data_IF_338367981241
#
_entry.id   IF_338367981241
#
_cell.length_a   1.000
_cell.length_b   1.000
_cell.length_c   1.000
_cell.angle_alpha   90.00
_cell.angle_beta   90.00
_cell.angle_gamma   90.00
#
_symmetry.space_group_name_H-M   'P 1'
#
loop_
_entity.id
_entity.type
_entity.pdbx_description
1 polymer ?
#
# COMPACT_ATOMS: atom_id res chain seq x y z
N UNK A 1 0.41 9.20 -0.65
CA UNK A 1 -0.36 9.29 -1.60
C UNK A 1 0.40 7.65 -2.69
N UNK A 2 1.35 7.88 -3.54
CA UNK A 2 2.39 7.05 -4.08
C UNK A 2 2.19 6.17 -3.40
N UNK A 3 3.32 6.08 -2.09
CA UNK A 3 3.85 4.56 -1.99
C UNK A 3 2.63 3.95 -1.33
N UNK A 4 1.33 4.84 -0.83
CA UNK A 4 0.00 3.83 0.20
C UNK A 4 -0.81 3.16 -1.29
N UNK A 5 -0.72 3.35 -2.44
CA UNK A 5 -1.23 3.25 -3.44
C UNK A 5 -0.99 2.20 -3.86
N UNK A 6 0.87 2.04 -4.19
CA UNK A 6 1.51 0.86 -4.14
C UNK A 6 1.59 0.09 -3.69
N UNK A 7 1.31 0.01 -2.09
CA UNK A 7 0.93 -0.79 -1.23
C UNK A 7 -0.42 -1.32 -0.79
N UNK A 8 -1.29 -0.73 -1.97
CA UNK A 8 -2.59 -1.16 -1.78
C UNK A 8 -2.51 -2.70 -3.25
N UNK A 9 -2.20 -1.66 -4.38
CA UNK A 9 -2.16 -2.65 -5.55
C UNK A 9 -1.33 -3.99 -5.85
N UNK A 10 -0.11 -3.90 -4.53
CA UNK A 10 1.32 -4.68 -4.42
C UNK A 10 1.01 -4.84 -2.76
N UNK A 11 0.20 -5.58 -2.36
CA UNK A 11 0.13 -5.77 -0.63
C UNK A 11 1.38 -6.69 -0.51
N UNK A 12 2.23 -6.59 0.33
CA UNK A 12 3.38 -7.36 0.85
C UNK A 12 2.42 -8.85 1.68
N UNK A 13 1.55 -8.34 2.27
CA UNK A 13 1.17 -10.03 2.30
C UNK A 13 -0.31 -10.04 1.72
N UNK A 14 -0.92 -10.87 1.15
CA UNK A 14 -2.01 -11.06 0.56
C UNK A 14 -3.24 -11.46 1.55
N UNK A 15 -2.80 -12.39 3.00
CA UNK A 15 -3.44 -12.78 3.99
C UNK A 15 -3.38 -12.12 4.86
N UNK A 16 -4.58 -12.42 5.98
CA UNK A 16 -4.14 -11.72 6.90
C UNK A 16 -5.12 -13.25 7.69
N UNK A 17 -4.27 -13.92 8.56
CA UNK A 17 -4.75 -15.28 9.32
C UNK A 17 -5.12 -14.58 11.12
N UNK A 18 -6.40 -15.10 11.33
CA UNK A 18 -6.34 -15.47 12.78
C UNK A 18 -7.02 -16.60 13.46
N UNK A 19 -7.23 -16.86 14.65
CA UNK A 19 -7.86 -18.33 15.04
C UNK A 19 -8.36 -18.31 16.16
N UNK A 20 -9.84 -18.48 15.96
CA UNK A 20 -10.82 -17.99 17.74
C UNK A 20 -10.32 -18.78 18.04
N UNK A 21 -10.22 -18.45 19.68
CA UNK A 21 -9.74 -19.12 20.96
C UNK A 21 -11.28 -19.16 21.57
N UNK A 22 -12.33 -18.82 20.97
CA UNK A 22 -13.66 -19.28 21.85
C UNK A 22 -15.00 -19.24 20.96
N UNK A 23 -15.86 -19.29 20.88
CA UNK A 23 -17.23 -19.64 20.08
C UNK A 23 -17.20 -17.95 20.29
N UNK A 24 -17.38 -16.98 19.13
CA UNK A 24 -17.95 -15.46 18.90
C UNK A 24 -18.86 -15.29 17.97
N UNK A 25 -19.77 -15.09 17.79
CA UNK A 25 -20.96 -14.36 17.09
C UNK A 25 -20.32 -12.82 16.59
N UNK A 26 -19.83 -12.34 15.80
CA UNK A 26 -19.65 -11.30 15.18
C UNK A 26 -21.02 -10.29 15.30
N UNK A 27 -20.94 -9.15 15.87
CA UNK A 27 -22.12 -8.31 15.91
C UNK A 27 -22.39 -7.65 14.61
N UNK A 28 -23.88 -8.07 14.21
CA UNK A 28 -24.14 -7.85 13.12
C UNK A 28 -24.31 -8.52 11.69
N UNK A 29 -24.26 -9.53 12.12
CA UNK A 29 -24.31 -10.98 11.67
C UNK A 29 -25.13 -12.00 12.12
N UNK A 30 -25.11 -12.82 11.30
CA UNK A 30 -26.08 -14.30 11.95
C UNK A 30 -24.28 -15.17 11.70
N UNK A 31 -23.44 -14.87 11.80
CA UNK A 31 -21.92 -15.72 11.68
C UNK A 31 -21.17 -15.78 13.20
N UNK A 32 -21.69 -17.23 13.56
CA UNK A 32 -20.69 -17.93 14.63
C UNK A 32 -19.89 -18.48 14.70
N UNK A 33 -18.61 -17.92 14.40
CA UNK A 33 -16.93 -18.29 14.36
C UNK A 33 -17.28 -19.78 16.11
N UNK A 34 -16.84 -20.95 15.78
CA UNK A 34 -16.62 -22.07 16.98
C UNK A 34 -15.14 -21.66 17.66
N UNK A 35 -14.94 -22.14 18.73
CA UNK A 35 -13.24 -22.60 19.06
C UNK A 35 -12.64 -23.34 17.73
N UNK A 36 -11.52 -22.74 18.06
CA UNK A 36 -10.26 -23.78 17.16
C UNK A 36 -10.72 -23.03 15.33
N UNK A 37 -11.50 -22.77 14.94
CA UNK A 37 -11.73 -22.21 14.06
C UNK A 37 -10.41 -21.12 13.61
N UNK A 38 -9.86 -20.97 12.02
CA UNK A 38 -9.23 -20.47 11.46
C UNK A 38 -9.95 -19.47 10.42
N UNK A 39 -10.04 -18.12 11.01
CA UNK A 39 -10.45 -16.88 10.01
C UNK A 39 -8.98 -16.34 8.98
N UNK A 40 -9.83 -16.02 7.83
CA UNK A 40 -9.13 -15.67 6.30
C UNK A 40 -9.63 -14.28 6.69
N UNK A 41 -9.08 -13.26 6.67
CA UNK A 41 -9.11 -12.06 5.95
C UNK A 41 -8.08 -11.96 4.64
N UNK A 42 -9.28 -11.64 3.39
CA UNK A 42 -8.12 -11.53 1.93
C UNK A 42 -8.16 -10.25 2.33
N UNK A 43 -6.90 -9.51 2.47
CA UNK A 43 -6.31 -8.08 1.93
C UNK A 43 -6.34 -8.30 0.67
N UNK A 44 -6.07 -8.91 -0.18
CA UNK A 44 -5.65 -8.44 -1.59
C UNK A 44 -7.19 -8.38 -1.97
N UNK A 45 -8.00 -9.29 -1.90
CA UNK A 45 -9.67 -9.23 -2.51
C UNK A 45 -9.89 -8.08 -2.12
N UNK A 46 -10.04 -7.58 -0.79
CA UNK A 46 -10.67 -6.14 -0.19
C UNK A 46 -9.72 -5.04 -1.17
N UNK A 47 -8.89 -5.20 -1.32
CA UNK A 47 -7.77 -3.73 -2.30
C UNK A 47 -7.56 -3.87 -3.30
N UNK A 48 -8.97 -5.29 -4.03
CA UNK A 48 -9.00 -5.56 -5.37
C UNK A 48 -10.78 -5.39 -5.47
N UNK A 49 -11.22 -5.14 -4.48
CA UNK A 49 -12.65 -5.25 -4.96
C UNK A 49 -13.41 -3.47 -5.57
N UNK A 50 -13.24 -3.74 -6.66
CA UNK A 50 -14.35 -2.72 -7.38
C UNK A 50 -15.36 -1.75 -6.40
N UNK A 51 -16.41 -2.37 -5.61
CA UNK A 51 -17.26 -1.71 -4.65
C UNK A 51 -16.06 -0.49 -3.92
N UNK A 52 -15.21 -1.25 -3.34
CA UNK A 52 -14.19 -0.23 -2.52
C UNK A 52 -13.31 0.50 -3.44
N UNK A 53 -13.10 0.32 -4.76
CA UNK A 53 -12.45 0.70 -5.29
C UNK A 53 -12.18 0.75 -6.90
N UNK A 54 -12.87 1.71 -7.14
CA UNK A 54 -13.74 1.87 -8.89
C UNK A 54 -12.05 1.92 -9.42
N UNK A 55 -12.55 0.97 -10.55
CA UNK A 55 -11.26 0.26 -11.30
C UNK A 55 -10.13 0.18 -10.89
N UNK A 56 -10.21 -0.79 -10.02
CA UNK A 56 -9.13 -1.62 -8.62
C UNK A 56 -7.59 -1.87 -9.84
N UNK A 57 -7.60 -2.01 -10.85
CA UNK A 57 -6.37 -2.36 -11.64
C UNK A 57 -5.63 -0.95 -12.02
N UNK A 58 -6.45 0.31 -11.51
CA UNK A 58 -5.82 1.57 -12.56
C UNK A 58 -4.77 1.93 -11.21
N UNK A 59 -3.59 1.94 -11.30
CA UNK A 59 -3.37 2.57 -10.46
C UNK A 59 -3.44 4.23 -10.43
N UNK A 60 -3.96 4.48 -9.11
CA UNK A 60 -4.10 6.00 -9.46
C UNK A 60 -3.93 6.55 -7.63
N UNK A 61 -2.64 7.58 -7.35
CA UNK A 61 -2.53 7.65 -6.10
C UNK A 61 -2.98 8.59 -5.42
N UNK A 62 -3.97 9.37 -6.25
CA UNK A 62 -4.96 10.51 -6.00
C UNK A 62 -5.90 10.11 -5.08
N UNK A 63 -6.35 9.05 -5.30
CA UNK A 63 -7.60 8.06 -4.32
C UNK A 63 -7.20 8.01 -2.88
N UNK A 64 -5.71 8.51 -2.32
CA UNK A 64 -5.20 8.58 -0.91
C UNK A 64 -5.34 10.08 -0.91
N UNK A 65 -5.45 11.10 -1.32
CA UNK A 65 -5.18 12.42 -1.21
C UNK A 65 -6.19 12.36 -0.02
N UNK A 66 -5.60 13.44 0.70
CA UNK A 66 -5.92 13.88 2.41
C UNK A 66 -7.33 14.24 2.02
N UNK A 67 -8.25 14.90 1.62
CA UNK A 67 -9.42 15.03 0.74
C UNK A 67 -10.52 13.56 1.21
N UNK A 68 -9.73 13.02 0.87
CA UNK A 68 -10.24 11.44 0.89
C UNK A 68 -10.24 10.83 1.98
N UNK A 69 -8.82 10.79 2.39
CA UNK A 69 -8.42 9.77 3.87
C UNK A 69 -9.80 9.90 5.00
N UNK A 70 -10.45 10.70 5.09
CA UNK A 70 -11.54 10.72 6.15
C UNK A 70 -13.14 10.41 5.45
N UNK A 71 -13.30 9.76 4.58
CA UNK A 71 -14.60 9.32 3.83
C UNK A 71 -14.25 7.89 3.66
N UNK A 72 -13.42 6.80 3.49
CA UNK A 72 -12.25 5.64 3.51
C UNK A 72 -12.28 5.09 4.98
N UNK A 73 -13.53 3.96 4.77
CA UNK A 73 -13.36 2.87 6.09
C UNK A 73 -11.66 2.39 6.70
N UNK A 74 -11.37 2.47 8.00
CA UNK A 74 -10.11 2.21 8.10
C UNK A 74 -9.65 0.81 7.69
N UNK A 75 -10.48 0.17 7.43
CA UNK A 75 -10.34 -1.48 7.13
C UNK A 75 -10.59 -1.67 5.81
N UNK A 76 -10.73 -0.68 4.67
CA UNK A 76 -10.48 -1.03 3.65
C UNK A 76 -9.46 -0.92 2.83
N UNK A 77 -8.18 -1.09 3.89
CA UNK A 77 -7.04 -0.29 3.09
C UNK A 77 -5.84 -1.22 4.10
N UNK A 78 -5.44 -2.17 4.32
CA UNK A 78 -4.83 -3.57 5.54
C UNK A 78 -3.65 -3.90 4.62
N UNK A 79 -2.54 -3.13 3.88
CA UNK A 79 -1.73 -3.39 3.55
C UNK A 79 -0.36 -4.19 4.76
N UNK A 80 -0.62 -3.41 5.96
CA UNK A 80 -0.15 -4.14 6.82
C UNK A 80 -0.81 -4.63 8.02
N UNK A 81 -2.22 -5.10 7.84
CA UNK A 81 -3.01 -4.73 8.88
C UNK A 81 -3.49 -3.86 9.55
N UNK A 82 -4.48 -3.81 11.00
CA UNK A 82 -5.10 -3.41 11.71
C UNK A 82 -5.31 -4.20 13.25
N UNK A 83 -5.05 -3.17 13.94
CA UNK A 83 -5.62 -3.48 15.70
C UNK A 83 -4.17 -3.81 16.41
N UNK A 84 -4.24 -4.43 17.24
CA UNK A 84 -3.00 -4.62 18.61
C UNK A 84 -1.96 -5.93 17.70
N UNK A 85 -1.97 -6.03 16.30
CA UNK A 85 -0.92 -6.99 15.80
C UNK A 85 -0.76 -6.34 14.45
N UNK A 86 -0.94 -4.84 14.13
CA UNK A 86 -0.71 -4.37 12.97
C UNK A 86 0.86 -4.64 12.81
N UNK A 87 1.89 -4.79 11.34
CA UNK A 87 3.05 -4.30 10.96
C UNK A 87 3.58 -3.31 12.07
N UNK A 88 4.74 -4.36 13.05
CA UNK A 88 5.45 -3.14 13.71
C UNK A 88 6.46 -2.18 12.82
N UNK A 89 6.99 -2.87 11.57
CA UNK A 89 7.47 -2.27 10.55
C UNK A 89 7.14 -1.17 9.68
N UNK A 90 5.99 -1.22 10.04
CA UNK A 90 4.92 0.33 9.17
C UNK A 90 6.15 1.45 8.91
N UNK A 91 6.48 1.99 10.29
CA UNK A 91 6.74 3.12 10.12
C UNK A 91 8.42 3.09 9.11
N UNK A 92 9.35 1.84 9.53
CA UNK A 92 9.97 1.77 8.83
C UNK A 92 10.63 1.71 7.50
N UNK A 93 9.21 0.68 6.92
CA UNK A 93 8.86 0.49 5.64
C UNK A 93 8.67 2.09 4.50
N UNK A 94 7.55 2.85 5.24
CA UNK A 94 7.22 4.59 4.74
C UNK A 94 8.83 4.93 4.98
N UNK A 95 9.71 5.25 5.95
CA UNK A 95 10.64 6.06 5.73
C UNK A 95 11.91 5.07 5.03
N UNK A 96 11.68 3.93 4.89
CA UNK A 96 13.22 3.99 3.72
C UNK A 96 12.66 3.59 2.76
N UNK A 97 10.91 3.52 2.36
CA UNK A 97 10.55 4.08 0.91
C UNK A 97 10.74 5.65 0.44
N UNK A 98 10.59 6.40 1.28
CA UNK A 98 10.86 7.66 1.06
C UNK A 98 12.23 8.17 0.46
N UNK A 99 13.12 7.55 1.61
CA UNK A 99 14.80 7.80 1.53
C UNK A 99 15.32 7.08 -0.38
N UNK A 100 14.96 5.58 -0.30
CA UNK A 100 15.41 5.21 -1.89
C UNK A 100 14.62 6.16 -3.11
N UNK A 101 12.94 6.23 -2.74
CA UNK A 101 12.96 6.98 -3.87
C UNK A 101 13.41 8.10 -4.13
N UNK A 102 13.65 9.40 -3.15
CA UNK A 102 14.57 10.44 -3.38
C UNK A 102 16.02 10.42 -3.81
N UNK A 103 16.63 9.16 -3.26
CA UNK A 103 18.04 9.36 -3.34
C UNK A 103 18.20 8.88 -5.22
N UNK A 104 17.18 8.09 -5.61
CA UNK A 104 17.07 7.46 -6.94
C UNK A 104 16.68 8.46 -7.61
N UNK A 105 15.64 8.94 -7.44
CA UNK A 105 15.48 10.62 -8.23
C UNK A 105 16.83 11.79 -8.36
N UNK A 106 16.96 11.85 -7.47
CA UNK A 106 18.66 12.49 -7.37
C UNK A 106 19.67 11.86 -8.34
N UNK A 107 19.83 10.65 -7.98
CA UNK A 107 20.46 10.02 -9.16
C UNK A 107 20.45 10.50 -10.59
N UNK A 108 19.12 9.92 -11.05
CA UNK A 108 18.41 10.05 -12.11
C UNK A 108 18.33 11.19 -12.84
N UNK A 109 18.07 12.46 -11.63
CA UNK A 109 18.45 13.61 -12.50
C UNK A 109 19.75 14.14 -12.50
N UNK A 110 20.75 13.25 -11.60
CA UNK A 110 22.32 14.03 -12.05
C UNK A 110 22.83 13.71 -13.21
N UNK A 111 22.47 12.20 -13.69
CA UNK A 111 22.74 11.53 -14.89
C UNK A 111 22.50 12.44 -15.80
N UNK A 112 21.02 12.77 -16.13
CA UNK A 112 19.85 13.28 -16.94
C UNK A 112 21.29 14.83 -17.05
N UNK A 113 21.82 15.59 -16.29
CA UNK A 113 22.38 16.25 -15.98
C UNK A 113 23.55 16.39 -16.59
N UNK A 114 24.45 15.16 -16.33
CA UNK A 114 25.37 14.96 -16.88
C UNK A 114 25.81 14.38 -18.09
N UNK A 115 24.58 13.93 -18.31
CA UNK A 115 24.22 13.83 -20.48
C UNK A 115 23.94 14.81 -20.81
N UNK A 116 22.90 16.21 -20.46
CA UNK A 116 22.74 17.03 -21.38
C UNK A 116 24.36 18.05 -21.40
N UNK A 117 25.36 18.20 -20.25
CA UNK A 117 26.06 18.24 -20.13
C UNK A 117 27.72 17.82 -21.02
N UNK A 118 27.22 16.30 -21.06
CA UNK A 118 28.18 15.96 -22.26
C UNK A 118 27.36 16.23 -23.85
N UNK A 119 26.46 16.13 -23.88
CA UNK A 119 25.62 16.21 -25.01
C UNK A 119 26.49 17.86 -25.25
N UNK A 120 25.61 18.90 -25.08
CA UNK A 120 26.34 20.26 -25.08
C UNK A 120 27.71 20.29 -25.34
N UNK A 121 28.49 19.78 -24.39
CA UNK A 121 29.87 19.58 -24.94
C UNK A 121 30.59 18.94 -26.38
N UNK A 122 29.68 18.01 -26.72
CA UNK A 122 30.30 17.01 -28.18
C UNK A 122 29.51 17.35 -29.43
N UNK A 123 28.46 18.43 -29.18
CA UNK A 123 27.37 19.30 -30.10
C UNK A 123 28.11 20.30 -30.32
N UNK A 124 28.59 20.96 -29.54
CA UNK A 124 29.45 22.26 -29.88
C UNK A 124 31.02 22.27 -30.49
N UNK A 125 31.39 21.35 -30.65
CA UNK A 125 32.86 20.77 -31.42
C UNK A 125 32.26 20.74 -33.05
N UNK A 126 33.07 21.66 -33.82
CA UNK A 126 32.95 21.87 -35.13
C UNK A 126 33.29 20.88 -36.13
#
# INVERSE_FOLDING_TARGET
FHCTETLRKYPPGSIVQRRSNASYTFTGTEVTTTADTTLIIPVWAIHHDPDLYPNPEIFEPERFNEDNEGSRHPMNCLPFGNGPHNCIGKCHVFITFIIVFRINAGIIAFQRRDIQTTRRKWGSLP
#
